data_IF_028222025050
#
_entry.id   IF_028222025050
#
_cell.length_a   1.000
_cell.length_b   1.000
_cell.length_c   1.000
_cell.angle_alpha   90.00
_cell.angle_beta   90.00
_cell.angle_gamma   90.00
#
_symmetry.space_group_name_H-M   'P 1'
#
loop_
_entity.id
_entity.type
_entity.pdbx_description
1 polymer ?
#
# COMPACT_ATOMS: atom_id res chain seq x y z
N UNK A 1 21.05 21.89 22.63
CA UNK A 1 20.60 21.19 23.87
C UNK A 1 20.81 19.68 23.92
N UNK A 2 22.41 19.24 24.76
CA UNK A 2 21.98 17.53 25.37
C UNK A 2 21.82 17.49 26.62
N UNK A 3 21.46 16.21 26.95
CA UNK A 3 20.55 15.42 26.68
C UNK A 3 19.70 15.13 27.74
N UNK A 4 18.96 14.03 27.34
CA UNK A 4 18.26 13.15 29.08
C UNK A 4 18.40 11.87 28.88
N UNK A 5 19.06 10.95 29.42
CA UNK A 5 19.70 9.64 29.45
C UNK A 5 18.92 8.94 30.38
N UNK A 6 18.23 7.48 30.41
CA UNK A 6 18.74 6.50 31.36
C UNK A 6 17.75 5.34 30.88
N UNK A 7 18.43 4.04 30.70
CA UNK A 7 17.63 2.70 30.70
C UNK A 7 17.05 2.48 29.33
N UNK A 8 17.75 1.86 28.38
CA UNK A 8 18.23 1.47 27.15
C UNK A 8 16.02 1.46 26.31
N UNK A 9 15.38 1.89 27.02
CA UNK A 9 14.04 2.04 26.23
C UNK A 9 13.93 2.55 24.99
N UNK A 10 13.50 1.76 23.42
CA UNK A 10 13.03 2.26 22.78
C UNK A 10 11.64 3.04 23.12
N UNK A 11 11.80 4.27 22.84
CA UNK A 11 11.05 4.81 22.42
C UNK A 11 10.09 5.54 21.02
N UNK A 12 8.91 5.43 21.01
CA UNK A 12 8.52 5.52 19.88
C UNK A 12 8.03 6.88 19.10
N UNK A 13 9.29 7.44 18.28
CA UNK A 13 9.35 8.81 18.24
C UNK A 13 8.00 9.49 17.48
N UNK A 14 6.94 9.77 18.09
CA UNK A 14 6.10 10.49 17.75
C UNK A 14 6.44 11.65 16.90
N UNK A 15 6.77 12.15 16.03
CA UNK A 15 7.20 13.45 14.94
C UNK A 15 6.37 13.42 14.12
N UNK A 16 5.47 12.36 13.61
CA UNK A 16 4.79 12.71 12.14
C UNK A 16 3.43 11.72 12.77
N UNK A 17 2.48 12.33 12.07
CA UNK A 17 1.04 11.80 12.07
C UNK A 17 1.45 10.23 11.59
N UNK A 18 0.55 9.54 12.61
CA UNK A 18 0.47 7.81 12.43
C UNK A 18 0.33 7.71 10.71
N UNK A 19 0.80 6.86 9.87
CA UNK A 19 0.43 6.33 8.92
C UNK A 19 -1.13 5.92 8.47
N UNK A 20 -2.07 5.46 9.64
CA UNK A 20 -3.54 5.43 9.33
C UNK A 20 -3.83 6.77 9.24
N UNK A 21 -3.27 7.73 9.89
CA UNK A 21 -4.36 9.01 9.74
C UNK A 21 -4.09 9.75 8.27
N UNK A 22 -2.70 9.26 7.75
CA UNK A 22 -2.39 10.27 6.60
C UNK A 22 -2.76 9.30 6.00
N UNK A 23 -3.37 7.92 6.01
CA UNK A 23 -4.04 7.36 4.84
C UNK A 23 -5.47 7.86 4.88
N UNK A 24 -5.96 8.00 5.92
CA UNK A 24 -7.60 8.29 5.87
C UNK A 24 -8.02 9.55 5.33
N UNK A 25 -7.25 10.76 5.73
CA UNK A 25 -6.69 11.82 4.86
C UNK A 25 -7.14 12.18 3.20
N UNK A 26 -5.80 11.18 2.91
CA UNK A 26 -5.94 10.95 1.72
C UNK A 26 -7.19 10.37 1.12
N UNK A 27 -7.65 9.58 1.92
CA UNK A 27 -9.11 8.65 1.26
C UNK A 27 -10.13 9.71 1.07
N UNK A 28 -10.14 10.62 2.09
CA UNK A 28 -11.06 11.22 2.06
C UNK A 28 -11.11 12.82 1.43
N UNK A 29 -10.19 12.75 0.72
CA UNK A 29 -9.60 14.33 -0.33
C UNK A 29 -9.60 13.67 -1.72
N UNK A 30 -9.37 12.34 -2.34
CA UNK A 30 -9.25 11.48 -3.35
C UNK A 30 -9.49 11.63 -4.66
N UNK A 31 -11.05 12.70 -4.37
CA UNK A 31 -11.58 13.39 -5.48
C UNK A 31 -11.63 14.70 -5.77
N UNK A 32 -11.18 15.35 -4.62
CA UNK A 32 -10.14 16.72 -4.64
C UNK A 32 -9.00 17.08 -5.25
N UNK A 33 -8.40 16.15 -4.58
CA UNK A 33 -7.02 16.53 -4.98
C UNK A 33 -6.17 14.54 -5.32
N UNK A 34 -5.14 14.77 -6.16
CA UNK A 34 -4.25 14.06 -6.87
C UNK A 34 -3.80 13.13 -5.46
N UNK A 35 -4.39 11.81 -5.61
CA UNK A 35 -3.68 10.78 -4.24
C UNK A 35 -1.65 11.15 -4.13
N UNK A 36 -1.09 11.15 -5.38
CA UNK A 36 0.40 11.21 -5.85
C UNK A 36 0.63 12.64 -4.90
N UNK A 37 -0.07 13.53 -4.79
CA UNK A 37 0.20 14.66 -5.01
C UNK A 37 0.12 14.83 -2.98
N UNK A 38 -1.02 14.45 -2.48
CA UNK A 38 -1.19 14.59 -1.06
C UNK A 38 0.27 13.60 -0.51
N UNK A 39 0.16 12.83 -1.06
CA UNK A 39 1.41 12.09 -0.66
C UNK A 39 2.67 12.13 -0.26
N UNK A 40 2.93 13.47 -1.51
CA UNK A 40 4.20 14.50 -1.35
C UNK A 40 3.75 14.97 -0.53
N UNK A 41 2.58 15.90 0.13
CA UNK A 41 2.82 17.21 0.90
C UNK A 41 2.61 16.27 2.33
N UNK A 42 2.42 15.15 3.04
CA UNK A 42 1.74 14.63 3.89
C UNK A 42 3.40 13.97 4.14
N UNK A 43 4.37 13.82 3.15
CA UNK A 43 5.34 12.90 3.59
C UNK A 43 4.89 11.25 4.03
N UNK A 44 4.22 10.81 2.82
CA UNK A 44 3.37 9.77 3.29
C UNK A 44 3.88 8.64 1.96
N UNK A 45 4.58 7.77 1.73
CA UNK A 45 4.96 6.50 0.80
C UNK A 45 3.69 6.26 0.28
N UNK A 46 3.69 6.00 -1.73
CA UNK A 46 2.71 5.91 -2.16
C UNK A 46 2.61 4.54 -2.07
N UNK A 47 3.40 4.13 -2.02
CA UNK A 47 3.27 2.35 -2.14
C UNK A 47 2.45 1.97 -1.12
N UNK A 48 2.50 2.60 0.14
CA UNK A 48 1.67 2.43 1.21
C UNK A 48 0.19 2.02 0.92
N UNK A 49 0.04 3.49 0.73
CA UNK A 49 -1.45 4.56 0.05
C UNK A 49 -2.41 2.76 -0.16
N UNK A 50 -1.66 2.10 -1.62
CA UNK A 50 -2.03 1.59 -2.51
C UNK A 50 -1.85 0.15 -2.41
N UNK A 51 -1.65 -0.28 -1.30
CA UNK A 51 -1.17 -1.88 -0.61
C UNK A 51 -2.18 -2.35 -0.30
N UNK A 52 -3.14 -3.09 -0.62
CA UNK A 52 -4.03 -3.81 -0.04
C UNK A 52 -3.38 -4.97 0.66
N UNK A 53 -3.97 -5.52 1.86
CA UNK A 53 -3.41 -7.06 2.34
C UNK A 53 -4.72 -7.40 1.62
N UNK A 54 -3.67 -8.74 1.05
CA UNK A 54 -4.22 -10.09 0.21
C UNK A 54 -5.01 -10.69 1.33
N UNK A 55 -6.82 -10.44 1.33
CA UNK A 55 -7.20 -11.28 2.20
C UNK A 55 -7.34 -12.84 2.28
N UNK A 56 -7.46 -13.59 2.75
CA UNK A 56 -7.86 -15.13 2.30
C UNK A 56 -9.09 -14.68 2.33
N UNK A 57 -9.42 -14.58 1.49
CA UNK A 57 -11.57 -14.70 0.91
C UNK A 57 -11.05 -15.61 -0.35
N UNK A 58 -12.48 -16.15 -0.43
CA UNK A 58 -12.74 -17.03 -1.67
C UNK A 58 -12.69 -16.01 -3.30
N UNK A 59 -12.07 -15.79 -4.13
CA UNK A 59 -11.42 -15.34 -5.07
C UNK A 59 -13.06 -14.70 -5.55
N UNK A 60 -12.36 -13.52 -5.53
CA UNK A 60 -13.74 -12.03 -5.57
C UNK A 60 -14.17 -12.72 -7.31
N UNK A 61 -14.98 -12.09 -7.79
CA UNK A 61 -15.24 -12.62 -9.43
C UNK A 61 -14.46 -11.85 -10.71
N UNK A 62 -13.97 -10.53 -9.96
CA UNK A 62 -12.71 -9.81 -10.72
C UNK A 62 -11.43 -11.10 -10.52
N UNK A 63 -10.89 -11.63 -9.25
CA UNK A 63 -10.03 -12.09 -9.05
C UNK A 63 -10.20 -13.94 -10.05
N UNK A 64 -11.18 -13.75 -9.89
CA UNK A 64 -11.12 -15.21 -10.96
C UNK A 64 -10.84 -15.21 -12.09
N UNK A 65 -11.34 -13.88 -12.84
CA UNK A 65 -11.10 -13.56 -13.96
C UNK A 65 -9.83 -13.39 -14.48
N UNK A 66 -8.94 -12.27 -13.33
CA UNK A 66 -7.71 -12.72 -13.45
C UNK A 66 -6.92 -13.43 -13.61
N UNK A 67 -7.01 -14.68 -12.49
CA UNK A 67 -6.51 -16.15 -12.80
C UNK A 67 -6.29 -16.71 -13.53
N UNK A 68 -7.79 -16.79 -14.79
CA UNK A 68 -8.11 -17.08 -16.43
C UNK A 68 -7.19 -16.90 -16.84
N UNK A 69 -7.37 -15.40 -17.07
CA UNK A 69 -5.99 -14.73 -18.10
C UNK A 69 -4.98 -14.85 -17.63
N UNK A 70 -4.24 -15.04 -16.44
CA UNK A 70 -2.96 -15.45 -16.41
C UNK A 70 -2.88 -17.30 -16.93
N UNK A 71 -3.84 -18.07 -16.48
CA UNK A 71 -3.39 -19.37 -17.22
C UNK A 71 -3.50 -19.23 -18.68
N UNK A 72 -4.18 -18.63 -19.34
CA UNK A 72 -4.30 -18.35 -20.85
C UNK A 72 -3.25 -18.01 -21.45
N UNK A 73 -2.14 -16.68 -20.32
CA UNK A 73 -1.05 -16.34 -21.18
C UNK A 73 0.27 -17.44 -20.89
N UNK A 74 -0.09 -18.42 -19.56
CA UNK A 74 0.97 -19.69 -19.59
C UNK A 74 0.91 -20.63 -20.58
N UNK A 75 -0.39 -20.47 -20.98
CA UNK A 75 -0.60 -21.69 -21.77
C UNK A 75 -0.40 -21.46 -22.95
N UNK A 76 -0.14 -20.31 -23.63
CA UNK A 76 0.07 -19.50 -24.74
C UNK A 76 1.78 -19.48 -24.98
N UNK A 77 2.26 -19.31 -24.12
CA UNK A 77 3.87 -19.34 -24.03
C UNK A 77 4.16 -20.54 -23.75
N UNK A 78 4.22 -21.82 -23.36
CA UNK A 78 4.51 -23.27 -23.14
C UNK A 78 4.38 -23.53 -24.84
N UNK A 79 2.76 -23.52 -25.15
CA UNK A 79 2.47 -23.67 -26.75
C UNK A 79 3.29 -23.16 -27.65
N UNK A 80 3.75 -22.23 -27.56
CA UNK A 80 4.42 -21.12 -28.43
C UNK A 80 6.18 -21.52 -28.22
N UNK A 81 7.02 -22.34 -27.30
CA UNK A 81 7.89 -23.08 -27.04
C UNK A 81 7.82 -24.56 -27.53
N UNK A 82 7.13 -24.74 -27.62
CA UNK A 82 7.03 -26.33 -28.81
C UNK A 82 7.20 -26.26 -30.21
#
# INVERSE_FOLDING_TARGET
>A
RKPSIKNGGRYFKASGSDYGTKRAVIAANKDKYSVSEMCRILDFPRSSYYYKEKKEETPSHSEKQMNSIEESVQKVFKDSRS
#
